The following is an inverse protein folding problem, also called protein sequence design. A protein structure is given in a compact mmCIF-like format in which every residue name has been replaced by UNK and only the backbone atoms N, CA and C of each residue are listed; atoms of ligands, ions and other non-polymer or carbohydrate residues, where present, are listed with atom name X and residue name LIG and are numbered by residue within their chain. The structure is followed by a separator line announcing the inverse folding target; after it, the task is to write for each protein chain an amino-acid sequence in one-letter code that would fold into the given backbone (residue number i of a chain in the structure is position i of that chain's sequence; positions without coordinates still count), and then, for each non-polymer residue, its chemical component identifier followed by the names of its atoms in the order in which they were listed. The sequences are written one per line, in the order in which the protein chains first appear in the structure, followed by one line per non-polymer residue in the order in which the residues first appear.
data_IF_612461578383
#
_entry.id   IF_612461578383
#
_cell.length_a   1.000
_cell.length_b   1.000
_cell.length_c   1.000
_cell.angle_alpha   90.00
_cell.angle_beta   90.00
_cell.angle_gamma   90.00
#
_symmetry.space_group_name_H-M   'P 1'
#
loop_
_entity.id
_entity.type
_entity.pdbx_description
1 polymer ?
#
# COMPACT_ATOMS: atom_id res chain seq x y z
N UNK A 1 19.85 -17.82 -30.33
CA UNK A 1 20.77 -17.06 -30.79
C UNK A 1 20.15 -15.67 -31.32
N UNK A 2 19.54 -15.63 -32.66
CA UNK A 2 19.02 -14.33 -32.99
C UNK A 2 18.27 -13.50 -31.80
N UNK A 3 16.99 -14.18 -31.38
CA UNK A 3 15.97 -13.49 -30.43
C UNK A 3 16.56 -13.49 -29.21
N UNK A 4 17.17 -13.90 -28.92
CA UNK A 4 18.22 -13.81 -27.83
C UNK A 4 19.12 -12.37 -27.45
N UNK A 5 19.60 -12.22 -28.71
CA UNK A 5 20.13 -11.27 -28.69
C UNK A 5 19.34 -9.93 -29.07
N UNK A 6 18.27 -9.81 -29.68
CA UNK A 6 17.00 -9.26 -29.69
C UNK A 6 16.92 -8.75 -28.54
N UNK A 7 16.54 -9.40 -27.90
CA UNK A 7 15.90 -9.32 -25.80
C UNK A 7 17.29 -8.81 -25.26
N UNK A 8 18.10 -9.07 -24.91
CA UNK A 8 19.10 -8.72 -24.64
C UNK A 8 19.30 -7.11 -24.99
N UNK A 9 19.40 -6.96 -26.44
CA UNK A 9 19.11 -5.60 -26.73
C UNK A 9 17.86 -4.72 -26.16
N UNK A 10 17.11 -4.97 -26.39
CA UNK A 10 15.52 -4.56 -25.80
C UNK A 10 15.95 -4.13 -23.96
N UNK A 11 16.03 -5.16 -23.38
CA UNK A 11 16.65 -4.73 -22.11
C UNK A 11 17.60 -3.56 -21.73
N UNK A 12 18.75 -3.92 -22.39
CA UNK A 12 19.55 -2.73 -22.40
C UNK A 12 18.84 -1.13 -22.64
N UNK A 13 18.19 -0.98 -23.65
CA UNK A 13 17.61 0.20 -24.20
C UNK A 13 16.57 0.47 -22.90
N UNK A 14 15.79 -0.94 -22.45
CA UNK A 14 15.10 -0.20 -21.32
C UNK A 14 16.03 0.67 -20.13
N UNK A 15 16.97 -0.49 -19.78
CA UNK A 15 17.80 0.56 -18.55
C UNK A 15 18.40 1.36 -19.12
N UNK A 16 18.50 2.67 -20.21
CA UNK A 16 19.28 3.10 -20.29
C UNK A 16 18.11 4.66 -20.10
N UNK A 17 16.68 4.03 -20.99
CA UNK A 17 16.12 4.82 -20.29
C UNK A 17 15.37 5.33 -19.38
N UNK A 18 15.98 4.33 -18.48
CA UNK A 18 14.93 4.56 -16.73
C UNK A 18 16.48 5.86 -16.78
N UNK A 19 17.39 5.68 -17.26
CA UNK A 19 18.51 6.72 -16.45
C UNK A 19 18.79 8.30 -17.46
N UNK A 20 17.73 8.60 -18.32
CA UNK A 20 17.22 9.08 -19.21
C UNK A 20 16.38 10.09 -18.20
N UNK A 21 17.04 11.65 -17.89
CA UNK A 21 16.40 12.25 -16.52
C UNK A 21 15.69 13.44 -17.77
N UNK A 22 14.34 12.88 -18.06
CA UNK A 22 13.95 13.95 -19.34
C UNK A 22 13.03 15.07 -18.61
N UNK A 23 14.32 16.40 -18.80
CA UNK A 23 13.83 17.70 -19.22
C UNK A 23 13.23 18.10 -20.42
N UNK A 24 13.62 16.97 -21.44
CA UNK A 24 13.05 17.74 -22.86
C UNK A 24 11.49 17.35 -23.22
N UNK A 25 10.68 18.16 -23.35
CA UNK A 25 9.31 17.22 -23.76
C UNK A 25 8.92 15.91 -24.53
N UNK A 26 8.65 14.81 -23.96
CA UNK A 26 8.80 13.59 -24.78
C UNK A 26 8.37 13.98 -25.98
N UNK A 27 7.48 14.35 -26.54
CA UNK A 27 7.18 14.76 -28.15
C UNK A 27 8.05 15.63 -29.16
N UNK A 28 9.48 16.46 -28.41
CA UNK A 28 10.71 16.66 -28.81
C UNK A 28 11.18 15.48 -29.41
N UNK A 29 11.42 14.49 -27.85
CA UNK A 29 12.38 13.61 -28.24
C UNK A 29 11.79 12.22 -29.09
N UNK A 30 10.26 12.23 -29.23
CA UNK A 30 9.79 11.44 -30.51
C UNK A 30 9.88 12.05 -31.69
N UNK A 31 9.47 13.68 -31.83
CA UNK A 31 10.12 14.04 -33.20
C UNK A 31 11.23 14.11 -33.58
N UNK A 32 12.49 13.89 -33.00
CA UNK A 32 13.75 13.75 -33.18
C UNK A 32 14.32 11.93 -33.50
N UNK A 33 13.26 11.17 -33.39
CA UNK A 33 13.61 9.55 -33.92
C UNK A 33 12.63 9.36 -35.10
N UNK A 34 13.35 9.19 -35.75
CA UNK A 34 12.09 9.18 -37.21
C UNK A 34 11.84 7.61 -37.87
N UNK A 35 11.46 6.45 -36.63
CA UNK A 35 11.51 5.34 -36.51
C UNK A 35 10.31 5.39 -35.49
N UNK A 36 10.44 6.72 -34.62
CA UNK A 36 8.72 6.69 -34.06
C UNK A 36 8.05 7.55 -34.26
N UNK A 37 8.16 8.23 -35.06
CA UNK A 37 7.35 9.75 -35.60
C UNK A 37 5.80 9.57 -35.62
N UNK A 38 5.65 8.37 -36.40
CA UNK A 38 4.47 7.50 -36.12
C UNK A 38 3.76 7.25 -35.22
N UNK A 39 4.23 6.84 -34.04
CA UNK A 39 3.66 6.31 -32.94
C UNK A 39 2.56 7.75 -32.29
N UNK A 40 3.41 8.54 -32.38
CA UNK A 40 2.49 10.10 -31.57
C UNK A 40 0.87 10.04 -32.41
N UNK A 41 1.14 9.25 -34.16
CA UNK A 41 -0.26 9.37 -34.97
C UNK A 41 -1.38 8.33 -34.22
N UNK A 42 -0.40 7.06 -34.15
CA UNK A 42 -1.07 6.07 -33.24
C UNK A 42 -1.58 6.06 -32.24
N UNK A 43 -0.79 6.99 -31.37
CA UNK A 43 -1.34 7.13 -30.00
C UNK A 43 -3.07 8.19 -29.88
N UNK A 44 -2.64 8.80 -31.31
CA UNK A 44 -3.95 10.20 -31.10
C UNK A 44 -5.20 9.36 -31.55
N UNK A 45 -5.16 8.33 -33.00
CA UNK A 45 -6.15 7.20 -33.12
C UNK A 45 -6.41 6.64 -32.76
N UNK A 46 -5.76 6.06 -31.53
CA UNK A 46 -6.53 5.22 -30.95
C UNK A 46 -6.98 5.32 -29.09
N UNK A 47 -6.88 6.54 -29.19
CA UNK A 47 -7.52 7.26 -27.88
C UNK A 47 -8.03 6.78 -27.12
N UNK A 48 -9.73 6.64 -27.65
CA UNK A 48 -10.36 5.69 -27.07
C UNK A 48 -10.68 3.92 -26.54
N UNK A 49 -9.65 3.67 -27.00
CA UNK A 49 -9.19 2.02 -26.66
C UNK A 49 -8.51 2.19 -25.50
N UNK A 50 -7.51 3.30 -25.82
CA UNK A 50 -6.42 3.62 -24.58
C UNK A 50 -7.12 4.15 -23.14
N UNK A 51 -8.06 4.93 -23.22
CA UNK A 51 -9.14 5.31 -22.71
C UNK A 51 -9.38 4.28 -21.52
N UNK A 52 -10.33 3.48 -22.49
CA UNK A 52 -11.07 2.05 -22.01
C UNK A 52 -10.02 1.31 -21.74
N UNK A 53 -8.68 0.96 -22.08
CA UNK A 53 -7.87 0.12 -21.63
C UNK A 53 -7.35 0.39 -20.39
N UNK A 54 -6.99 2.02 -20.04
CA UNK A 54 -6.93 2.80 -18.51
C UNK A 54 -7.63 2.96 -17.44
N UNK A 55 -8.85 2.79 -17.95
CA UNK A 55 -9.32 3.13 -16.95
C UNK A 55 -9.54 1.99 -15.93
N UNK A 56 -8.81 2.33 -15.08
CA UNK A 56 -8.63 2.08 -13.68
C UNK A 56 -9.26 2.33 -12.81
N UNK A 57 -10.37 1.40 -11.98
CA UNK A 57 -11.06 2.58 -11.01
C UNK A 57 -10.13 2.73 -10.15
N UNK A 58 -10.13 4.02 -10.22
CA UNK A 58 -9.03 4.37 -9.06
C UNK A 58 -9.62 4.68 -7.60
N UNK A 59 -9.93 4.13 -6.48
CA UNK A 59 -10.28 4.87 -5.29
C UNK A 59 -9.69 5.99 -4.90
N UNK A 60 -10.67 7.02 -4.29
CA UNK A 60 -10.16 8.45 -3.96
C UNK A 60 -8.71 8.55 -3.66
N UNK A 61 -8.46 6.99 -2.88
CA UNK A 61 -7.04 7.42 -1.50
C UNK A 61 -5.61 7.11 -3.09
N UNK A 62 -6.31 6.24 -3.93
CA UNK A 62 -4.75 5.90 -4.86
C UNK A 62 -4.79 7.62 -5.67
N UNK A 63 -5.92 8.00 -5.52
CA UNK A 63 -6.19 9.10 -6.68
C UNK A 63 -5.33 10.46 -5.76
N UNK A 64 -5.50 11.01 -4.34
CA UNK A 64 -4.76 11.52 -3.65
C UNK A 64 -3.27 11.61 -3.86
N UNK A 65 -2.92 10.13 -3.13
CA UNK A 65 -1.26 10.01 -3.58
C UNK A 65 -0.74 10.09 -5.02
N UNK A 66 -1.83 9.73 -6.01
CA UNK A 66 -1.12 9.99 -7.68
C UNK A 66 -1.05 11.48 -7.97
N UNK A 67 -1.90 12.18 -7.29
CA UNK A 67 -2.15 13.59 -7.80
C UNK A 67 -1.38 14.31 -6.51
N UNK A 68 -0.29 14.12 -5.63
CA UNK A 68 0.00 14.21 -4.52
C UNK A 68 -0.72 15.22 -3.48
N UNK A 69 -1.87 14.67 -3.78
CA UNK A 69 -2.68 15.85 -2.85
C UNK A 69 -2.72 14.67 -1.30
N UNK A 70 -3.08 15.65 -0.36
CA UNK A 70 -3.01 15.10 0.62
C UNK A 70 -4.50 14.61 1.16
N UNK A 71 -5.33 13.62 1.23
CA UNK A 71 -5.89 12.97 1.49
C UNK A 71 -6.70 13.98 2.59
N UNK A 72 -7.92 13.91 2.73
CA UNK A 72 -8.68 14.54 4.30
C UNK A 72 -8.54 13.89 5.08
N UNK A 73 -7.78 14.47 6.31
CA UNK A 73 -7.61 13.40 7.14
C UNK A 73 -9.03 13.17 8.11
N UNK A 74 -9.32 11.72 7.78
CA UNK A 74 -10.31 10.86 8.32
C UNK A 74 -10.56 10.92 9.59
N UNK A 75 -11.54 10.93 10.35
CA UNK A 75 -11.41 11.14 11.74
C UNK A 75 -11.02 9.82 12.68
N UNK A 76 -10.14 10.23 13.42
CA UNK A 76 -10.05 8.92 13.94
C UNK A 76 -11.25 8.00 14.59
N UNK A 77 -10.74 6.61 14.89
CA UNK A 77 -12.21 5.92 15.02
C UNK A 77 -12.55 5.40 16.88
N UNK A 78 -10.76 5.89 17.33
CA UNK A 78 -10.94 5.88 18.78
C UNK A 78 -10.38 4.47 19.23
N UNK A 79 -11.13 4.07 19.46
CA UNK A 79 -11.79 2.36 19.78
C UNK A 79 -12.46 2.03 18.59
N UNK A 80 -12.48 0.44 18.34
CA UNK A 80 -13.33 0.15 17.46
C UNK A 80 -13.13 -2.20 18.01
N UNK A 81 -13.41 -2.36 17.21
CA UNK A 81 -13.65 -3.94 17.33
C UNK A 81 -13.39 -4.50 16.04
N UNK A 82 -12.40 -5.68 16.44
CA UNK A 82 -12.13 -6.18 15.64
C UNK A 82 -12.51 -7.93 15.94
N UNK A 83 -12.57 -8.52 14.90
CA UNK A 83 -12.55 -10.58 14.75
C UNK A 83 -10.92 -10.32 14.72
N UNK A 84 -10.57 -11.41 15.99
CA UNK A 84 -9.01 -11.82 16.15
C UNK A 84 -9.23 -13.65 16.35
N UNK A 85 -8.59 -14.05 16.26
CA UNK A 85 -8.38 -15.17 16.35
C UNK A 85 -6.86 -15.93 16.77
N UNK A 86 -6.65 -16.61 18.48
CA UNK A 86 -5.40 -16.80 19.12
C UNK A 86 -5.85 -18.16 19.11
N UNK A 87 -4.49 -19.17 18.15
CA UNK A 87 -5.19 -20.47 18.39
C UNK A 87 -5.99 -20.83 17.17
N UNK A 88 -6.78 -21.40 18.13
CA UNK A 88 -8.29 -21.99 18.14
C UNK A 88 -9.78 -20.90 18.44
N UNK A 89 -9.25 -19.84 19.28
CA UNK A 89 -10.29 -19.13 19.86
C UNK A 89 -10.67 -18.21 18.90
N UNK A 90 -11.78 -18.01 18.75
CA UNK A 90 -11.87 -17.08 17.59
C UNK A 90 -12.76 -15.58 18.73
N UNK A 91 -12.60 -14.76 18.33
CA UNK A 91 -12.77 -13.64 19.36
C UNK A 91 -13.86 -12.63 18.08
N UNK A 92 -15.16 -12.81 18.45
CA UNK A 92 -15.87 -11.66 17.05
C UNK A 92 -15.35 -10.38 17.10
N UNK A 93 -15.33 -10.18 18.73
CA UNK A 93 -15.39 -8.04 18.73
C UNK A 93 -13.96 -7.98 20.16
N UNK A 94 -12.97 -8.19 19.60
CA UNK A 94 -11.76 -7.94 20.02
C UNK A 94 -11.43 -6.46 19.97
N UNK A 95 -11.69 -5.46 21.40
CA UNK A 95 -11.00 -4.10 21.45
C UNK A 95 -9.87 -3.74 21.25
N UNK A 96 -9.54 -2.98 20.03
CA UNK A 96 -8.44 -2.69 19.01
C UNK A 96 -8.95 -1.20 19.56
N UNK A 97 -7.87 -0.13 20.25
CA UNK A 97 -7.35 0.62 21.04
C UNK A 97 -6.09 1.77 20.12
N UNK A 98 -6.09 2.41 18.97
CA UNK A 98 -4.61 2.91 18.40
C UNK A 98 -4.07 3.79 19.61
N UNK A 99 -4.24 4.40 20.54
CA UNK A 99 -4.06 4.94 21.51
C UNK A 99 -3.08 4.04 22.57
N UNK A 100 -3.47 2.33 22.96
CA UNK A 100 -2.97 1.48 23.72
C UNK A 100 -1.71 1.42 23.56
N UNK A 101 -0.82 1.24 24.78
CA UNK A 101 0.75 1.05 24.43
C UNK A 101 0.67 -0.61 24.97
N UNK A 102 -0.17 -0.98 25.41
CA UNK A 102 -0.34 -2.88 26.63
C UNK A 102 -1.49 -3.43 25.40
N UNK A 103 -1.64 -4.42 25.85
CA UNK A 103 -2.74 -5.67 25.27
C UNK A 103 -2.81 -6.71 26.04
N UNK A 104 -3.85 -6.26 26.51
CA UNK A 104 -4.86 -7.10 27.41
C UNK A 104 -5.33 -8.48 27.33
N UNK A 105 -5.59 -9.45 27.98
CA UNK A 105 -6.07 -10.94 27.89
C UNK A 105 -6.61 -10.83 29.25
N UNK A 106 -8.22 -11.11 29.33
CA UNK A 106 -8.64 -11.78 30.57
C UNK A 106 -8.12 -13.17 31.56
N UNK A 107 -7.98 -13.08 32.22
CA UNK A 107 -7.15 -14.19 32.87
C UNK A 107 -7.99 -15.81 32.67
N UNK A 108 -9.24 -15.60 32.64
CA UNK A 108 -9.84 -16.90 31.85
C UNK A 108 -9.47 -17.45 30.74
N UNK A 109 -9.50 -16.37 29.71
CA UNK A 109 -8.71 -16.83 28.37
C UNK A 109 -7.56 -17.07 28.23
N UNK A 110 -6.73 -16.84 29.25
CA UNK A 110 -5.08 -17.19 29.19
C UNK A 110 -5.40 -18.56 30.16
N UNK A 111 -6.15 -18.45 30.71
CA UNK A 111 -6.49 -20.21 31.26
C UNK A 111 -6.62 -21.10 30.56
N UNK A 112 -7.86 -20.35 29.18
CA UNK A 112 -7.91 -21.49 28.41
C UNK A 112 -7.26 -21.70 27.20
N UNK A 113 -5.92 -21.13 26.82
CA UNK A 113 -5.13 -21.11 25.87
C UNK A 113 -3.57 -22.11 26.42
N UNK A 114 -4.01 -22.53 27.66
CA UNK A 114 -2.95 -23.54 28.21
C UNK A 114 -1.45 -22.77 28.80
N UNK A 115 -1.12 -21.58 28.65
CA UNK A 115 0.10 -21.00 28.40
C UNK A 115 0.91 -20.96 29.54
N UNK A 116 0.87 -22.03 30.70
CA UNK A 116 1.30 -22.27 32.06
C UNK A 116 0.54 -21.36 33.16
N UNK A 117 1.64 -21.35 34.18
CA UNK A 117 1.68 -20.40 35.29
C UNK A 117 2.55 -19.07 34.96
N UNK A 118 1.62 -18.05 35.07
CA UNK A 118 2.16 -16.69 34.32
C UNK A 118 3.15 -16.17 35.51
N UNK A 119 4.36 -16.16 35.41
CA UNK A 119 5.22 -15.29 35.68
C UNK A 119 5.10 -14.35 36.61
N UNK A 120 4.56 -14.15 37.94
CA UNK A 120 4.43 -12.68 38.76
C UNK A 120 5.50 -11.74 38.18
N UNK A 121 4.67 -10.46 37.56
CA UNK A 121 5.49 -9.37 37.44
C UNK A 121 5.09 -8.16 37.71
N UNK A 122 5.94 -7.46 38.58
CA UNK A 122 5.78 -6.02 38.82
C UNK A 122 5.29 -5.02 37.80
N UNK A 123 4.15 -4.76 37.26
CA UNK A 123 3.80 -3.80 36.32
C UNK A 123 2.91 -2.77 37.04
N UNK A 124 2.88 -1.60 36.90
CA UNK A 124 2.29 -0.47 37.09
C UNK A 124 1.46 0.20 35.66
N UNK A 125 0.07 0.39 35.86
CA UNK A 125 -0.73 0.64 34.60
C UNK A 125 -1.37 2.01 35.23
N UNK A 126 -0.80 2.86 34.09
CA UNK A 126 -1.46 3.80 34.07
C UNK A 126 -2.72 3.78 32.87
N UNK A 127 -3.92 4.41 33.27
CA UNK A 127 -5.25 4.51 32.30
C UNK A 127 -5.14 6.02 31.73
N UNK A 128 -5.76 5.99 30.78
CA UNK A 128 -6.54 7.07 30.36
C UNK A 128 -7.31 8.38 31.19
N UNK A 129 -7.62 7.88 32.51
CA UNK A 129 -8.52 8.80 33.65
C UNK A 129 -7.29 9.40 34.45
N UNK A 130 -6.11 8.38 34.41
CA UNK A 130 -4.98 8.82 35.19
C UNK A 130 -5.37 7.93 36.66
N UNK A 131 -5.94 6.90 36.28
CA UNK A 131 -6.10 5.80 37.41
C UNK A 131 -4.99 4.67 37.49
N UNK A 132 -4.50 4.89 38.89
CA UNK A 132 -2.93 3.26 38.65
C UNK A 132 -3.39 2.23 39.10
N UNK A 133 -3.01 1.07 38.40
CA UNK A 133 -3.46 -0.32 38.93
C UNK A 133 -2.11 -1.04 38.82
#
# INVERSE_FOLDING_TARGET
VEKEKEEARQKRFVENLKQLHINLPFIEALAQMPKYAKFPKGLLTNKARLEAACTINMNERFLAVLLNKLPSKEKDPGSFTIPYEIRQFHINNALAELGASISLIPYTMYEKLGLGEPKPTRMRLELADRSMQ
#
